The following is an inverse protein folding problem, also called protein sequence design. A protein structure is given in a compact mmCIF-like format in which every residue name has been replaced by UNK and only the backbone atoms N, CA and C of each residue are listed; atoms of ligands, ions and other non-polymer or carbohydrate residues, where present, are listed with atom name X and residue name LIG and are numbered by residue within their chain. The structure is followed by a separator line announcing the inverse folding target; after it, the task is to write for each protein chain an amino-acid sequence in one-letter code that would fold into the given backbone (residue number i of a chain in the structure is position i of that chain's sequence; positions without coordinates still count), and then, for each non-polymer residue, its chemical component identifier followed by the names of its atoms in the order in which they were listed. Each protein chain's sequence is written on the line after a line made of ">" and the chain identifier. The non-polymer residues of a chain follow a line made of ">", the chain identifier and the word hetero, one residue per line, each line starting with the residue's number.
data_IF_490726089525
#
_entry.id   IF_490726089525
#
_cell.length_a   1.000
_cell.length_b   1.000
_cell.length_c   1.000
_cell.angle_alpha   90.00
_cell.angle_beta   90.00
_cell.angle_gamma   90.00
#
_symmetry.space_group_name_H-M   'P 1'
#
loop_
_entity.id
_entity.type
_entity.pdbx_description
1 polymer ?
#
# COMPACT_ATOMS: atom_id res chain seq x y z
N UNK A 1 -23.78 -11.56 8.69
CA UNK A 1 -24.21 -10.48 9.65
C UNK A 1 -23.72 -8.84 9.61
N UNK A 2 -22.21 -9.07 10.65
CA UNK A 2 -21.66 -7.85 11.09
C UNK A 2 -20.84 -7.45 9.97
N UNK A 3 -19.85 -8.73 9.62
CA UNK A 3 -18.99 -8.64 8.56
C UNK A 3 -19.16 -8.29 7.42
N UNK A 4 -20.36 -8.72 6.90
CA UNK A 4 -20.98 -8.11 5.63
C UNK A 4 -20.99 -6.54 5.42
N UNK A 5 -21.54 -5.97 6.79
CA UNK A 5 -22.03 -4.45 6.57
C UNK A 5 -20.65 -3.58 6.50
N UNK A 6 -19.53 -4.13 6.93
CA UNK A 6 -18.02 -3.12 7.00
C UNK A 6 -17.17 -3.67 5.29
N UNK A 7 -17.71 -4.60 5.16
CA UNK A 7 -16.48 -5.43 4.06
C UNK A 7 -17.39 -4.94 2.75
N UNK A 8 -17.90 -4.08 2.46
CA UNK A 8 -18.63 -3.38 1.00
C UNK A 8 -18.34 -2.52 0.51
N UNK A 9 -18.39 -2.53 -0.95
CA UNK A 9 -17.87 -1.18 -1.93
C UNK A 9 -18.66 0.03 -1.82
N UNK A 10 -20.15 -0.01 -1.17
CA UNK A 10 -20.14 1.13 -0.37
C UNK A 10 -19.68 1.90 0.21
N UNK A 11 -18.79 1.34 1.07
CA UNK A 11 -18.12 1.61 2.10
C UNK A 11 -16.88 2.58 1.47
N UNK A 12 -16.44 2.59 0.40
CA UNK A 12 -15.37 2.99 -0.07
C UNK A 12 -15.80 4.50 -0.99
N UNK A 13 -15.01 5.53 -0.43
CA UNK A 13 -15.27 7.04 -0.65
C UNK A 13 -14.34 7.02 -2.12
N UNK A 14 -14.24 8.12 -3.27
CA UNK A 14 -13.12 8.49 -4.12
C UNK A 14 -12.11 8.58 -3.27
N UNK A 15 -10.94 7.96 -3.71
CA UNK A 15 -9.73 7.95 -3.19
C UNK A 15 -9.04 9.47 -3.90
N UNK A 16 -8.92 10.41 -2.83
CA UNK A 16 -8.00 12.14 -2.93
C UNK A 16 -6.26 12.25 -2.93
N UNK A 17 -6.31 10.84 -1.96
CA UNK A 17 -4.78 11.13 -1.54
C UNK A 17 -3.52 11.74 -2.59
N UNK A 18 -3.38 10.32 -3.57
CA UNK A 18 -2.73 11.22 -4.79
C UNK A 18 -2.82 12.59 -5.30
N UNK A 19 -4.12 12.93 -5.93
CA UNK A 19 -4.68 14.47 -6.24
C UNK A 19 -4.08 15.30 -5.32
N UNK A 20 -4.54 15.28 -3.84
CA UNK A 20 -3.80 16.34 -3.09
C UNK A 20 -2.53 16.49 -2.80
N UNK A 21 -1.22 15.30 -2.49
CA UNK A 21 0.00 15.34 -2.77
C UNK A 21 0.61 16.14 -3.88
N UNK A 22 -0.19 15.52 -4.96
CA UNK A 22 0.32 16.56 -6.12
C UNK A 22 -0.02 18.31 -6.83
N UNK A 23 -1.35 18.35 -5.61
CA UNK A 23 -1.72 19.80 -6.11
C UNK A 23 -0.60 20.70 -4.94
N UNK A 24 0.01 20.07 -3.69
CA UNK A 24 0.50 20.31 -2.61
C UNK A 24 2.03 20.87 -3.23
N UNK A 25 2.38 19.76 -4.30
CA UNK A 25 3.53 19.65 -4.70
C UNK A 25 3.45 20.67 -5.68
N UNK A 26 2.82 21.17 -6.81
CA UNK A 26 2.03 22.39 -7.04
C UNK A 26 2.47 23.60 -6.77
N UNK A 27 1.52 23.72 -5.85
CA UNK A 27 1.09 25.30 -5.12
C UNK A 27 2.11 25.32 -4.35
N UNK A 28 2.84 24.62 -3.44
CA UNK A 28 4.24 24.64 -2.42
C UNK A 28 5.08 24.25 -2.87
N UNK A 29 5.78 23.16 -3.67
CA UNK A 29 6.73 22.67 -4.13
C UNK A 29 7.90 23.84 -4.63
N UNK A 30 9.07 23.83 -4.02
CA UNK A 30 10.23 24.36 -3.82
C UNK A 30 10.92 24.27 -5.75
N UNK A 31 9.86 24.05 -5.98
CA UNK A 31 10.24 23.79 -8.05
C UNK A 31 11.74 22.74 -8.05
N UNK A 32 12.29 22.13 -6.83
CA UNK A 32 13.72 21.87 -6.89
C UNK A 32 13.36 20.25 -7.33
N UNK A 33 12.62 19.60 -7.20
CA UNK A 33 12.19 18.48 -7.44
C UNK A 33 10.88 18.17 -8.45
N UNK A 34 10.96 17.11 -9.31
CA UNK A 34 9.98 16.64 -9.76
C UNK A 34 8.83 15.90 -9.13
N UNK A 35 7.58 15.39 -9.68
CA UNK A 35 7.12 13.98 -8.67
C UNK A 35 7.13 12.72 -8.97
N UNK A 36 8.12 12.69 -9.98
CA UNK A 36 8.99 11.69 -10.87
C UNK A 36 10.08 11.31 -9.22
N UNK A 37 10.91 12.34 -9.13
CA UNK A 37 12.05 12.23 -7.70
C UNK A 37 11.45 11.98 -6.94
N UNK A 38 9.97 12.55 -6.26
CA UNK A 38 9.68 12.79 -5.14
C UNK A 38 8.82 11.07 -5.16
N UNK A 39 8.37 10.36 -6.01
CA UNK A 39 8.16 9.21 -5.55
C UNK A 39 8.88 8.29 -6.31
N UNK A 40 10.18 8.58 -6.42
CA UNK A 40 11.43 7.19 -6.82
C UNK A 40 11.91 6.23 -5.75
N UNK A 41 12.06 7.08 -4.60
CA UNK A 41 12.01 6.48 -3.22
C UNK A 41 11.12 5.43 -2.66
N UNK A 42 9.79 5.63 -2.90
CA UNK A 42 8.96 4.72 -2.55
C UNK A 42 8.58 3.79 -4.51
N UNK A 43 9.19 3.88 -5.21
CA UNK A 43 8.96 2.79 -6.11
C UNK A 43 9.76 2.11 -5.91
N UNK A 44 11.23 2.45 -5.64
CA UNK A 44 12.51 1.73 -5.39
C UNK A 44 12.17 1.04 -3.83
N UNK A 45 11.69 1.47 -2.95
CA UNK A 45 11.20 0.23 -1.74
C UNK A 45 10.10 -0.88 -2.33
N UNK A 46 9.20 -0.40 -2.85
CA UNK A 46 8.03 -1.18 -3.60
C UNK A 46 8.65 -2.50 -4.67
N UNK A 47 10.07 -1.95 -5.79
CA UNK A 47 10.38 -2.92 -6.56
C UNK A 47 11.47 -3.86 -5.30
N UNK A 48 12.24 -3.50 -4.98
CA UNK A 48 13.44 -3.96 -4.18
C UNK A 48 13.03 -4.71 -3.32
N UNK A 49 12.05 -4.08 -2.67
CA UNK A 49 10.87 -4.91 -1.35
C UNK A 49 11.69 -4.60 -0.05
N UNK A 50 11.00 -4.04 0.86
CA UNK A 50 11.64 -4.18 2.53
C UNK A 50 11.46 -5.10 3.47
N UNK A 51 12.04 -5.07 4.69
CA UNK A 51 11.83 -5.71 5.56
C UNK A 51 10.97 -4.97 6.31
N UNK A 52 9.24 -6.05 6.21
CA UNK A 52 8.11 -5.31 7.56
C UNK A 52 9.02 -5.10 8.88
N UNK A 53 8.39 -3.53 9.38
CA UNK A 53 8.31 -3.49 10.52
C UNK A 53 7.33 -4.61 11.78
N UNK A 54 7.88 -4.59 13.12
CA UNK A 54 6.98 -5.28 14.22
C UNK A 54 5.87 -5.41 14.20
N UNK A 55 5.27 -3.89 14.02
CA UNK A 55 4.43 -3.10 14.30
C UNK A 55 3.39 -3.37 12.94
N UNK A 56 3.79 -3.51 12.04
CA UNK A 56 3.29 -3.43 10.61
C UNK A 56 3.07 -5.30 10.52
N UNK A 57 3.71 -6.02 10.89
CA UNK A 57 3.26 -7.16 10.47
C UNK A 57 2.12 -7.86 11.56
N UNK A 58 2.41 -6.90 13.21
CA UNK A 58 0.93 -7.34 13.72
C UNK A 58 -0.65 -6.96 13.23
N UNK A 59 -0.28 -6.15 13.35
CA UNK A 59 -1.79 -5.34 12.00
C UNK A 59 -2.12 -6.21 11.25
N UNK A 60 -1.22 -6.75 9.88
CA UNK A 60 -1.24 -7.10 8.73
C UNK A 60 -2.07 -8.59 9.37
N UNK A 61 -1.57 -9.71 10.31
CA UNK A 61 -2.03 -10.68 11.19
C UNK A 61 -3.04 -10.30 11.29
N UNK A 62 -3.52 -9.33 11.79
CA UNK A 62 -5.12 -9.17 12.55
C UNK A 62 -5.96 -8.78 11.40
N UNK A 63 -5.69 -8.75 10.22
CA UNK A 63 -6.56 -8.47 8.78
C UNK A 63 -6.43 -9.80 7.55
N UNK A 64 -5.45 -10.67 8.04
CA UNK A 64 -5.00 -12.25 7.35
C UNK A 64 -6.35 -12.70 7.05
N UNK A 65 -7.52 -12.77 7.41
CA UNK A 65 -8.76 -13.63 7.16
C UNK A 65 -9.13 -12.62 6.22
N UNK A 66 -9.45 -11.63 5.90
CA UNK A 66 -9.99 -10.54 5.32
C UNK A 66 -9.25 -10.31 3.79
N UNK A 67 -7.97 -10.52 3.90
CA UNK A 67 -6.88 -10.21 2.37
C UNK A 67 -7.28 -12.21 2.01
N UNK A 68 -7.29 -13.26 2.69
CA UNK A 68 -7.75 -14.35 1.86
C UNK A 68 -8.54 -14.14 0.78
N UNK A 69 -9.52 -13.61 1.42
CA UNK A 69 -10.69 -13.41 0.70
C UNK A 69 -10.99 -11.88 -0.31
N UNK A 70 -9.55 -11.82 -0.79
CA UNK A 70 -9.63 -10.53 -1.73
C UNK A 70 -8.82 -11.46 -3.17
N UNK A 71 -9.55 -10.75 -4.30
CA UNK A 71 -8.64 -11.09 -5.39
C UNK A 71 -7.60 -11.27 -5.67
N UNK A 72 -6.78 -10.10 -4.53
CA UNK A 72 -5.34 -9.55 -4.65
C UNK A 72 -4.86 -10.84 -3.55
N UNK A 73 -5.36 -11.58 -2.70
CA UNK A 73 -4.35 -12.10 -1.49
C UNK A 73 -2.99 -12.70 -1.78
N UNK A 74 -2.86 -12.97 -3.20
CA UNK A 74 -1.11 -13.28 -3.44
C UNK A 74 -0.13 -11.66 -3.96
N UNK A 75 -1.06 -10.63 -3.50
CA UNK A 75 -0.14 -9.87 -3.61
C UNK A 75 -0.11 -9.35 -1.94
N UNK A 76 -0.75 -9.45 -0.95
CA UNK A 76 -0.94 -9.36 0.61
C UNK A 76 -0.63 -10.36 1.31
N UNK A 77 -0.46 -11.94 0.92
CA UNK A 77 -0.17 -13.28 1.69
C UNK A 77 1.46 -13.28 1.11
N UNK A 78 2.16 -13.77 2.31
CA UNK A 78 3.39 -15.10 1.76
C UNK A 78 2.82 -15.86 1.93
N UNK A 79 2.71 -16.70 0.92
CA UNK A 79 2.32 -18.23 1.38
C UNK A 79 0.85 -18.72 2.04
N UNK A 80 0.19 -17.81 1.77
CA UNK A 80 -1.09 -17.51 2.58
C UNK A 80 -1.08 -17.60 3.89
N UNK A 81 0.23 -17.08 4.09
CA UNK A 81 0.05 -16.17 5.35
C UNK A 81 0.68 -14.69 5.68
N UNK A 82 -0.07 -14.27 6.81
CA UNK A 82 0.95 -12.73 7.12
C UNK A 82 2.10 -12.63 6.88
N UNK A 83 2.58 -11.44 6.83
CA UNK A 83 4.47 -11.55 6.77
C UNK A 83 4.20 -11.48 8.29
N UNK A 84 5.47 -12.11 8.85
CA UNK A 84 5.95 -12.05 9.87
C UNK A 84 7.29 -10.85 9.84
N UNK A 85 7.53 -10.33 11.62
CA UNK A 85 8.47 -9.30 11.39
C UNK A 85 9.83 -9.70 10.39
N UNK A 86 10.46 -8.92 9.90
CA UNK A 86 12.02 -8.86 9.39
C UNK A 86 11.37 -9.31 7.82
N UNK A 87 10.16 -9.92 7.48
CA UNK A 87 9.97 -10.65 6.02
C UNK A 87 9.66 -9.41 5.15
N UNK A 88 10.93 -9.81 3.56
CA UNK A 88 10.48 -8.79 2.87
C UNK A 88 9.41 -8.99 2.07
N UNK A 89 8.68 -7.86 1.94
CA UNK A 89 7.43 -7.29 0.99
C UNK A 89 8.28 -6.47 -0.09
N UNK A 90 7.49 -7.09 -1.50
CA UNK A 90 7.58 -6.55 -2.35
C UNK A 90 6.27 -5.85 -3.07
N UNK A 91 6.18 -4.98 -3.49
CA UNK A 91 4.81 -4.13 -4.14
C UNK A 91 4.93 -3.97 -5.84
N UNK A 92 5.33 -4.82 -6.70
CA UNK A 92 5.75 -4.15 -8.16
C UNK A 92 4.61 -3.62 -8.27
N UNK A 93 3.13 -3.85 -8.49
CA UNK A 93 1.95 -3.44 -9.02
C UNK A 93 1.75 -2.14 -8.39
N UNK A 94 2.20 -1.88 -6.86
CA UNK A 94 2.19 -0.27 -6.43
C UNK A 94 3.08 0.70 -7.26
N UNK A 95 4.48 -0.48 -7.36
CA UNK A 95 5.52 0.26 -7.81
C UNK A 95 4.84 0.86 -9.56
N UNK A 96 4.56 0.14 -10.36
CA UNK A 96 4.08 0.71 -11.66
C UNK A 96 2.91 1.78 -11.68
N UNK A 97 2.45 1.85 -10.59
CA UNK A 97 1.51 2.40 -10.17
C UNK A 97 1.40 4.50 -10.12
N UNK A 98 3.14 4.33 -9.03
CA UNK A 98 3.59 5.42 -8.58
C UNK A 98 4.79 6.08 -9.66
N UNK A 99 4.84 5.34 -11.19
CA UNK A 99 5.81 5.77 -12.19
C UNK A 99 5.25 6.98 -13.40
#
# INVERSE_FOLDING_TARGET
>A
MAREVFNHGLWVSVPGTIAGMVKVVEEFGSGKLTMKEIFGPAIRLAEEGVPIPFKHAMMWDTCQETFRHSKNANDLLIDGRAPAPGDIIYAPKLAKVLR
#
